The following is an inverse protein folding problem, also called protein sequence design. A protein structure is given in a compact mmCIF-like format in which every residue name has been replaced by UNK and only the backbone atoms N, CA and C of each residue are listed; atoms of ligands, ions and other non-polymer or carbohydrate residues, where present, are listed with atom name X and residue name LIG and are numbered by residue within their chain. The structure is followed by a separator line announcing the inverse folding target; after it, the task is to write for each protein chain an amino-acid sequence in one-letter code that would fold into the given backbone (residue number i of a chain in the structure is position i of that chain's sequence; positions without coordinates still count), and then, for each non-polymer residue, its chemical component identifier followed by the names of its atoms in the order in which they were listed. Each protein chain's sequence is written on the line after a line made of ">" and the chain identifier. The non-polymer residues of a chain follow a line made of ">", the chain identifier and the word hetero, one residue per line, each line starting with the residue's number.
data_IF_627457501036
#
_entry.id   IF_627457501036
#
_cell.length_a   1.000
_cell.length_b   1.000
_cell.length_c   1.000
_cell.angle_alpha   90.00
_cell.angle_beta   90.00
_cell.angle_gamma   90.00
#
_symmetry.space_group_name_H-M   'P 1'
#
loop_
_entity.id
_entity.type
_entity.pdbx_description
1 polymer ?
#
# COMPACT_ATOMS: atom_id res chain seq x y z
N UNK A 1 5.04 17.19 8.80
CA UNK A 1 3.81 16.79 7.75
C UNK A 1 4.41 15.43 6.76
N UNK A 2 3.34 14.85 6.10
CA UNK A 2 3.51 13.51 6.08
C UNK A 2 3.28 13.26 4.71
N UNK A 3 3.90 14.14 3.54
CA UNK A 3 4.06 14.37 2.34
C UNK A 3 4.36 13.10 1.82
N UNK A 4 3.38 12.79 0.33
CA UNK A 4 4.26 11.82 -0.65
C UNK A 4 3.79 12.69 -2.02
N UNK A 5 4.87 12.11 -3.22
CA UNK A 5 4.46 12.44 -4.31
C UNK A 5 3.71 11.69 -5.11
N UNK A 6 2.82 10.61 -4.66
CA UNK A 6 1.77 10.32 -4.76
C UNK A 6 1.19 9.25 -3.68
N UNK A 7 0.11 8.96 -3.37
CA UNK A 7 -0.55 8.27 -2.97
C UNK A 7 -1.73 7.24 -3.72
N UNK A 8 -1.80 5.91 -3.70
CA UNK A 8 -2.69 4.97 -4.43
C UNK A 8 -3.30 4.53 -2.95
N UNK A 9 -4.48 4.39 -3.90
CA UNK A 9 -5.71 3.04 -3.03
C UNK A 9 -5.83 2.05 -3.89
N UNK A 10 -5.29 1.02 -3.59
CA UNK A 10 -5.76 -0.52 -4.83
C UNK A 10 -7.28 -0.82 -3.77
N UNK A 11 -8.40 -0.95 -4.72
CA UNK A 11 -9.69 -1.67 -4.37
C UNK A 11 -9.97 -2.41 -4.67
N UNK A 12 -10.65 -3.82 -4.61
CA UNK A 12 -11.55 -4.64 -5.22
C UNK A 12 -12.44 -4.18 -6.15
N UNK A 13 -12.56 -4.91 -7.14
CA UNK A 13 -13.27 -4.74 -8.34
C UNK A 13 -14.60 -4.14 -8.29
N UNK A 14 -15.52 -4.43 -7.25
CA UNK A 14 -16.81 -3.72 -7.00
C UNK A 14 -16.71 -3.02 -5.92
N UNK A 15 -15.95 -2.23 -5.91
CA UNK A 15 -15.81 -0.98 -5.25
C UNK A 15 -15.65 -0.06 -5.71
N UNK A 16 -16.63 1.08 -5.66
CA UNK A 16 -16.71 1.95 -6.41
C UNK A 16 -15.68 3.32 -6.07
N UNK A 17 -14.68 3.46 -6.93
CA UNK A 17 -13.58 3.93 -7.20
C UNK A 17 -13.85 5.47 -6.60
N UNK A 18 -14.77 5.92 -7.30
CA UNK A 18 -15.47 6.96 -7.57
C UNK A 18 -15.34 7.79 -6.17
N UNK A 19 -16.03 7.03 -4.96
CA UNK A 19 -16.48 6.64 -3.90
C UNK A 19 -15.53 6.96 -2.78
N UNK A 20 -14.60 6.15 -3.01
CA UNK A 20 -13.68 5.92 -2.28
C UNK A 20 -12.37 7.22 -2.76
N UNK A 21 -12.03 7.72 -4.04
CA UNK A 21 -11.60 9.00 -4.36
C UNK A 21 -11.79 10.16 -3.42
N UNK A 22 -13.12 9.84 -3.16
CA UNK A 22 -14.16 11.57 -2.24
C UNK A 22 -14.06 11.22 -0.85
N UNK A 23 -13.63 10.11 -1.04
CA UNK A 23 -12.93 9.84 0.92
C UNK A 23 -11.65 10.23 1.04
N UNK A 24 -10.57 9.44 0.45
CA UNK A 24 -8.84 9.78 0.10
C UNK A 24 -9.08 11.40 0.19
N UNK A 25 -9.66 12.24 -1.00
CA UNK A 25 -9.80 13.44 -0.62
C UNK A 25 -9.81 14.35 0.31
N UNK A 26 -11.20 13.75 0.88
CA UNK A 26 -11.75 14.69 2.22
C UNK A 26 -10.53 14.37 3.05
N UNK A 27 -10.13 13.44 2.90
CA UNK A 27 -8.81 13.02 4.04
C UNK A 27 -7.84 13.99 3.97
N UNK A 28 -7.24 14.31 2.60
CA UNK A 28 -6.21 15.28 2.52
C UNK A 28 -6.57 16.75 2.47
N UNK A 29 -7.66 17.10 2.36
CA UNK A 29 -8.67 18.65 2.99
C UNK A 29 -8.67 18.37 4.17
N UNK A 30 -8.66 17.66 5.40
CA UNK A 30 -8.29 17.32 6.58
C UNK A 30 -7.15 17.31 7.27
N UNK A 31 -6.07 17.70 6.12
CA UNK A 31 -4.27 17.54 6.86
C UNK A 31 -4.04 16.28 7.24
N UNK A 32 -4.54 15.17 6.99
CA UNK A 32 -4.32 13.65 7.39
C UNK A 32 -2.62 13.40 6.48
N UNK A 33 -2.58 13.79 5.48
CA UNK A 33 -1.52 13.75 4.81
C UNK A 33 -1.53 14.72 3.35
N UNK A 34 -0.33 14.96 2.66
CA UNK A 34 -0.44 15.74 2.13
C UNK A 34 -0.09 14.93 0.30
N UNK A 35 -0.34 14.89 -0.65
CA UNK A 35 -0.11 14.20 -2.06
C UNK A 35 0.25 14.90 -3.29
N UNK A 36 1.07 15.15 -3.72
CA UNK A 36 1.05 15.51 -4.65
C UNK A 36 0.07 15.01 -6.15
N UNK A 37 -0.21 13.56 -5.67
CA UNK A 37 -1.12 12.68 -6.61
C UNK A 37 -1.57 12.17 -6.28
N UNK A 38 -3.12 11.77 -6.21
CA UNK A 38 -3.97 11.01 -5.89
C UNK A 38 -5.12 9.91 -6.93
N UNK A 39 -4.36 8.34 -6.46
CA UNK A 39 -4.65 7.28 -7.34
C UNK A 39 -5.81 6.45 -6.93
N UNK A 40 -7.17 6.04 -7.34
CA UNK A 40 -7.53 5.23 -6.53
C UNK A 40 -7.68 3.80 -8.04
N UNK A 41 -7.12 2.63 -7.46
CA UNK A 41 -6.74 1.50 -8.69
C UNK A 41 -8.14 0.52 -8.43
N UNK A 42 -8.88 0.14 -9.36
CA UNK A 42 -9.90 -0.58 -9.09
C UNK A 42 -8.88 -2.08 -10.01
N UNK A 43 -8.75 -3.53 -8.81
CA UNK A 43 -8.81 -4.68 -9.72
C UNK A 43 -9.70 -4.55 -10.75
N UNK A 44 -8.87 -5.26 -11.86
CA UNK A 44 -9.94 -5.69 -13.21
C UNK A 44 -10.57 -6.90 -13.00
N UNK A 45 -10.14 -7.60 -12.00
CA UNK A 45 -11.28 -8.61 -11.58
C UNK A 45 -11.37 -9.62 -10.37
N UNK A 46 -11.98 -10.01 -9.73
CA UNK A 46 -12.52 -10.95 -8.39
C UNK A 46 -11.02 -11.14 -7.65
N UNK A 47 -9.89 -12.20 -8.71
CA UNK A 47 -8.92 -13.25 -8.30
C UNK A 47 -7.53 -12.69 -8.44
N UNK A 48 -7.34 -11.20 -8.96
CA UNK A 48 -5.94 -10.34 -9.00
C UNK A 48 -5.17 -11.29 -7.83
N UNK A 49 -5.71 -10.87 -6.32
CA UNK A 49 -4.80 -11.12 -5.19
C UNK A 49 -3.99 -9.58 -4.91
N UNK A 50 -3.72 -9.44 -3.65
CA UNK A 50 -3.01 -8.55 -3.35
C UNK A 50 -1.68 -7.92 -4.00
N UNK A 51 -1.09 -9.14 -4.04
CA UNK A 51 0.26 -8.64 -5.32
C UNK A 51 -0.06 -7.99 -6.79
N UNK A 52 -0.96 -8.60 -7.20
CA UNK A 52 -1.64 -7.87 -8.32
C UNK A 52 -2.31 -6.42 -8.17
N UNK A 53 -3.32 -6.75 -7.56
CA UNK A 53 -3.49 -5.05 -6.80
C UNK A 53 -2.59 -3.99 -6.84
N UNK A 54 -1.31 -4.36 -5.91
CA UNK A 54 -0.44 -3.32 -5.55
C UNK A 54 0.41 -2.86 -7.11
N UNK A 55 0.65 -4.02 -8.14
CA UNK A 55 1.45 -3.94 -9.22
C UNK A 55 0.34 -3.11 -9.95
N UNK A 56 -1.04 -3.53 -10.39
CA UNK A 56 -1.55 -2.33 -11.08
C UNK A 56 -1.91 -0.56 -10.60
N UNK A 57 -1.93 -0.82 -9.17
CA UNK A 57 -2.25 0.49 -8.16
C UNK A 57 -0.85 1.03 -8.42
N UNK A 58 0.77 0.57 -8.42
CA UNK A 58 1.31 1.06 -8.72
C UNK A 58 1.85 1.28 -10.19
N UNK A 59 1.41 0.78 -11.23
CA UNK A 59 1.81 0.95 -12.70
C UNK A 59 1.00 2.29 -12.78
N UNK A 60 -0.64 2.53 -12.25
CA UNK A 60 -1.34 3.60 -12.75
C UNK A 60 -0.87 4.65 -11.99
N UNK A 61 0.08 4.85 -11.11
CA UNK A 61 0.71 5.75 -10.07
C UNK A 61 1.64 6.23 -11.02
N UNK A 62 2.07 5.39 -11.20
CA UNK A 62 3.53 5.69 -11.86
C UNK A 62 3.32 6.30 -13.22
N UNK A 63 2.33 6.26 -14.49
CA UNK A 63 1.86 6.50 -15.44
C UNK A 63 1.39 8.17 -15.25
N UNK A 64 0.47 7.95 -14.18
CA UNK A 64 0.38 9.58 -13.82
C UNK A 64 0.99 10.33 -13.32
N UNK A 65 1.94 9.85 -12.69
CA UNK A 65 3.29 10.48 -12.30
C UNK A 65 4.23 10.97 -13.38
N UNK A 66 5.04 10.19 -14.37
CA UNK A 66 5.05 10.38 -15.61
C UNK A 66 4.11 11.41 -16.39
N UNK A 67 3.24 11.21 -16.39
CA UNK A 67 2.38 12.28 -17.43
C UNK A 67 2.44 13.35 -16.85
N UNK A 68 2.24 13.95 -15.27
CA UNK A 68 2.10 14.89 -14.82
C UNK A 68 3.62 16.15 -14.85
N UNK A 69 4.70 14.90 -15.13
CA UNK A 69 6.30 15.40 -15.04
C UNK A 69 6.25 15.55 -16.59
N UNK A 70 5.31 15.67 -17.83
CA UNK A 70 5.74 15.60 -19.23
C UNK A 70 6.45 14.82 -19.91
N UNK A 71 6.61 13.22 -19.16
CA UNK A 71 6.70 11.90 -19.88
C UNK A 71 6.17 11.28 -20.76
N UNK A 72 6.05 10.77 -21.78
CA UNK A 72 5.27 9.95 -22.64
C UNK A 72 5.37 8.86 -22.50
N UNK A 73 5.97 8.24 -21.71
CA UNK A 73 6.26 7.13 -21.64
C UNK A 73 6.44 6.62 -19.99
N UNK A 74 6.61 5.57 -19.33
CA UNK A 74 7.20 5.10 -18.13
C UNK A 74 8.50 5.50 -18.27
N UNK A 75 8.74 6.28 -17.23
CA UNK A 75 10.36 6.78 -16.76
C UNK A 75 11.23 6.22 -15.47
N UNK A 76 11.71 5.37 -15.14
CA UNK A 76 12.62 5.17 -14.03
C UNK A 76 12.98 6.23 -13.40
N UNK A 77 12.86 7.61 -14.11
CA UNK A 77 13.42 8.49 -12.97
C UNK A 77 12.48 8.80 -12.36
N UNK A 78 11.28 8.79 -13.05
CA UNK A 78 10.14 9.39 -11.61
C UNK A 78 10.14 8.14 -10.18
N UNK A 79 10.21 7.20 -10.91
CA UNK A 79 10.54 6.15 -9.79
C UNK A 79 11.65 6.28 -8.57
N UNK A 80 12.47 6.43 -8.95
CA UNK A 80 13.95 7.05 -8.53
C UNK A 80 13.93 8.45 -7.85
N UNK A 81 12.81 9.28 -8.18
CA UNK A 81 12.69 10.57 -7.49
C UNK A 81 11.53 10.83 -7.09
N UNK A 82 10.54 9.08 -6.63
CA UNK A 82 9.58 9.63 -5.63
C UNK A 82 9.23 8.81 -4.42
N UNK A 83 8.17 9.50 -3.94
CA UNK A 83 7.71 8.59 -2.66
C UNK A 83 6.46 8.31 -2.95
N UNK A 84 6.10 7.13 -2.72
CA UNK A 84 4.66 6.46 -3.36
C UNK A 84 4.39 6.00 -1.94
N UNK A 85 2.98 6.19 -1.66
CA UNK A 85 2.58 5.20 -0.57
C UNK A 85 1.26 4.06 -1.60
N UNK A 86 0.93 3.34 -1.35
CA UNK A 86 0.17 2.44 -1.97
C UNK A 86 -0.44 1.49 -0.37
N UNK A 87 -1.59 2.60 -0.71
CA UNK A 87 -2.69 1.18 0.18
C UNK A 87 -3.78 0.18 -0.02
N UNK A 88 -3.36 -1.06 0.16
CA UNK A 88 -4.43 -2.18 -0.15
C UNK A 88 -5.15 -2.29 0.60
N UNK A 89 -6.19 -2.17 0.11
CA UNK A 89 -8.00 -2.00 0.99
C UNK A 89 -8.25 -3.85 0.98
N UNK A 90 -8.49 -4.15 2.21
CA UNK A 90 -8.80 -5.42 2.21
C UNK A 90 -10.76 -5.57 2.60
N UNK A 91 -11.08 -6.86 2.69
CA UNK A 91 -12.50 -7.06 2.50
C UNK A 91 -13.17 -6.62 3.95
N UNK A 92 -12.57 -6.25 5.03
CA UNK A 92 -13.12 -5.46 6.15
C UNK A 92 -13.43 -4.03 6.34
N UNK A 93 -12.11 -3.67 5.30
CA UNK A 93 -12.27 -2.40 5.18
C UNK A 93 -13.48 -1.95 4.03
N UNK A 94 -13.34 -2.63 2.71
CA UNK A 94 -13.94 -2.18 1.62
C UNK A 94 -15.33 -1.57 2.19
N UNK A 95 -15.91 -2.59 3.02
CA UNK A 95 -17.49 -2.19 3.63
C UNK A 95 -17.71 -1.35 4.25
N UNK A 96 -16.87 -0.28 4.62
CA UNK A 96 -16.53 0.87 5.49
C UNK A 96 -16.22 2.16 4.29
N UNK A 97 -16.05 1.96 3.16
CA UNK A 97 -15.65 2.88 2.00
C UNK A 97 -16.87 3.35 1.45
N UNK A 98 -17.32 4.63 2.20
CA UNK A 98 -18.41 4.88 1.41
C UNK A 98 -18.15 6.70 1.16
N UNK A 99 -18.39 7.30 0.10
CA UNK A 99 -18.65 8.82 -0.32
C UNK A 99 -19.31 9.50 1.49
N UNK A 100 -18.32 10.24 2.07
CA UNK A 100 -18.58 11.21 3.64
C UNK A 100 -18.84 10.32 4.75
N UNK A 101 -18.18 8.82 4.37
CA UNK A 101 -18.10 8.19 5.60
C UNK A 101 -19.18 7.26 6.38
N UNK A 102 -19.06 6.38 6.81
CA UNK A 102 -20.03 5.45 7.68
C UNK A 102 -18.85 6.69 9.30
N UNK A 103 -18.30 7.43 9.49
CA UNK A 103 -18.09 8.51 9.94
C UNK A 103 -18.66 8.44 11.31
N UNK A 104 -20.09 8.07 11.32
CA UNK A 104 -21.49 8.23 12.24
C UNK A 104 -21.64 6.57 12.36
N UNK A 105 -21.14 5.58 12.10
CA UNK A 105 -21.32 4.27 12.29
C UNK A 105 -20.60 3.50 12.45
N UNK A 106 -19.00 3.76 12.75
CA UNK A 106 -17.89 3.09 13.66
C UNK A 106 -18.58 3.22 14.99
N UNK A 107 -19.32 2.51 16.08
CA UNK A 107 -19.53 2.32 16.94
C UNK A 107 -17.89 3.14 17.40
N UNK A 108 -18.23 4.42 18.12
CA UNK A 108 -16.81 4.59 18.41
C UNK A 108 -16.43 4.93 19.80
N UNK A 109 -16.96 3.90 20.27
CA UNK A 109 -16.75 3.84 22.24
C UNK A 109 -15.59 3.14 22.18
N UNK A 110 -14.74 2.63 21.55
CA UNK A 110 -13.40 1.89 21.67
C UNK A 110 -11.92 2.52 21.17
N UNK A 111 -12.23 3.32 20.51
CA UNK A 111 -11.02 4.19 19.82
C UNK A 111 -10.83 5.82 19.59
N UNK A 112 -10.02 6.72 20.21
CA UNK A 112 -10.32 7.78 19.76
C UNK A 112 -9.91 8.39 18.20
N UNK A 113 -11.17 9.31 18.04
CA UNK A 113 -10.41 10.09 16.62
C UNK A 113 -9.21 10.44 16.88
N UNK A 114 -8.56 10.55 15.17
CA UNK A 114 -7.04 10.83 14.43
C UNK A 114 -7.25 12.24 14.67
N UNK A 115 -6.52 13.24 15.69
CA UNK A 115 -6.13 14.38 15.46
C UNK A 115 -5.37 14.85 14.41
N UNK A 116 -5.59 15.76 13.58
CA UNK A 116 -5.22 16.14 12.52
C UNK A 116 -4.66 18.06 12.46
N UNK A 117 -3.75 18.23 11.49
CA UNK A 117 -3.50 20.25 11.33
C UNK A 117 -4.80 20.85 11.41
N UNK A 118 -6.20 20.19 11.22
CA UNK A 118 -7.24 20.92 11.11
C UNK A 118 -8.17 20.76 11.50
N UNK A 119 -7.84 19.45 12.29
CA UNK A 119 -9.62 18.90 13.10
C UNK A 119 -8.91 17.71 13.85
N UNK A 120 -10.21 16.87 13.60
CA UNK A 120 -10.40 15.18 13.70
C UNK A 120 -11.23 13.92 12.88
N UNK A 121 -10.46 13.25 12.49
CA UNK A 121 -11.23 11.99 11.97
C UNK A 121 -11.25 10.75 12.76
N UNK A 122 -12.69 10.03 12.15
CA UNK A 122 -12.22 8.71 12.60
C UNK A 122 -11.56 7.93 12.23
N UNK A 123 -11.33 7.21 13.38
CA UNK A 123 -10.17 6.04 13.35
C UNK A 123 -10.26 4.71 12.22
N UNK A 124 -10.80 4.98 11.07
CA UNK A 124 -10.85 4.08 10.53
C UNK A 124 -9.47 3.66 9.68
N UNK A 125 -9.64 2.15 9.38
CA UNK A 125 -8.37 1.02 9.01
C UNK A 125 -7.62 1.98 8.06
N UNK A 126 -8.29 2.68 6.64
CA UNK A 126 -7.42 3.93 5.83
C UNK A 126 -6.99 4.48 6.90
N UNK A 127 -7.70 5.22 7.72
CA UNK A 127 -6.92 6.34 8.21
C UNK A 127 -5.48 6.06 9.09
N UNK A 128 -5.99 4.90 9.74
CA UNK A 128 -4.68 4.48 10.61
C UNK A 128 -3.29 4.14 9.59
N UNK A 129 -3.98 3.09 8.09
CA UNK A 129 -2.66 2.70 7.63
C UNK A 129 -2.10 3.94 6.81
N UNK A 130 -2.82 4.61 6.17
CA UNK A 130 -2.02 6.20 5.99
C UNK A 130 -1.20 6.82 6.88
N UNK A 131 -2.05 7.36 8.15
CA UNK A 131 -1.54 7.86 9.54
C UNK A 131 0.13 7.21 9.89
N UNK A 132 0.22 5.55 9.89
CA UNK A 132 1.03 5.17 10.03
C UNK A 132 2.07 4.80 9.49
N UNK A 133 1.47 4.28 7.73
CA UNK A 133 2.68 4.66 6.87
C UNK A 133 3.85 5.91 7.02
N UNK A 134 2.64 6.84 6.92
CA UNK A 134 3.71 8.04 6.76
C UNK A 134 4.21 8.60 8.06
N UNK A 135 4.36 8.14 9.02
CA UNK A 135 4.86 8.23 10.58
C UNK A 135 6.15 7.25 10.06
N UNK A 136 6.21 6.74 9.46
CA UNK A 136 7.82 5.48 9.15
C UNK A 136 8.36 6.35 8.24
N UNK A 137 7.21 6.79 6.88
CA UNK A 137 8.27 7.51 5.97
C UNK A 137 9.13 8.91 6.00
N UNK A 138 8.53 9.17 7.31
CA UNK A 138 9.49 9.85 7.38
C UNK A 138 11.20 10.50 7.15
N UNK A 139 11.27 8.66 7.51
CA UNK A 139 12.98 8.40 7.47
C UNK A 139 13.87 8.40 6.18
N UNK A 140 12.80 8.23 5.06
CA UNK A 140 12.96 8.60 3.71
C UNK A 140 12.75 9.42 2.38
N UNK A 141 13.27 10.05 1.69
CA UNK A 141 12.54 10.82 0.74
C UNK A 141 12.03 10.11 -0.30
N UNK A 142 12.35 8.98 -0.83
CA UNK A 142 11.97 8.17 -1.77
C UNK A 142 11.70 6.33 -1.79
N UNK A 143 11.02 5.94 -2.46
CA UNK A 143 10.68 4.47 -2.95
C UNK A 143 9.14 3.95 -2.54
N UNK A 144 9.21 3.33 -2.60
CA UNK A 144 7.76 2.73 -2.64
C UNK A 144 7.15 2.20 -1.16
N UNK A 145 6.34 2.39 -0.80
CA UNK A 145 5.47 1.94 0.62
C UNK A 145 3.86 0.97 0.43
N UNK A 146 4.25 -0.04 0.51
CA UNK A 146 3.30 -1.19 0.77
C UNK A 146 2.39 -1.31 1.99
N UNK A 147 0.84 -0.99 2.30
CA UNK A 147 0.75 -1.29 3.34
C UNK A 147 -0.73 -1.50 3.59
N UNK A 148 -1.09 -2.66 4.05
CA UNK A 148 -2.85 -3.37 3.91
C UNK A 148 -3.78 -2.84 5.21
N UNK A 149 -4.73 -2.59 4.78
CA UNK A 149 -5.88 -1.96 5.86
C UNK A 149 -6.32 -3.00 6.70
N UNK A 150 -6.12 -4.36 6.11
CA UNK A 150 -6.40 -5.21 7.39
C UNK A 150 -5.70 -6.00 8.90
N UNK A 151 -4.51 -4.89 8.51
CA UNK A 151 -3.68 -4.91 10.14
C UNK A 151 -3.55 -3.49 10.53
N UNK A 152 -4.34 -2.93 11.76
CA UNK A 152 -4.21 -1.80 12.58
C UNK A 152 -3.15 -1.72 13.52
N UNK A 153 -2.18 -1.08 13.70
CA UNK A 153 -1.45 -1.20 14.61
C UNK A 153 -1.26 0.61 15.18
N UNK A 154 -0.10 0.23 15.99
CA UNK A 154 0.09 1.95 16.23
C UNK A 154 1.72 2.16 17.06
N UNK A 155 2.56 2.80 16.34
CA UNK A 155 3.87 3.03 16.73
C UNK A 155 4.08 3.31 18.17
N UNK A 156 2.97 4.28 18.71
CA UNK A 156 3.44 5.26 20.05
C UNK A 156 4.13 5.84 20.35
N UNK A 157 4.77 5.70 20.68
CA UNK A 157 6.34 6.97 20.83
C UNK A 157 7.77 6.20 20.21
N UNK A 158 7.87 5.28 19.60
CA UNK A 158 8.95 4.11 18.99
C UNK A 158 9.05 4.74 17.68
N UNK A 159 10.16 5.48 17.83
CA UNK A 159 11.27 5.81 16.08
C UNK A 159 10.87 4.86 15.55
N UNK A 160 10.65 4.89 14.22
CA UNK A 160 10.49 3.82 13.21
C UNK A 160 12.05 3.66 12.57
N UNK A 161 12.43 2.33 12.31
CA UNK A 161 13.57 1.81 12.07
C UNK A 161 13.77 2.69 10.29
N UNK A 162 14.48 3.26 9.89
CA UNK A 162 14.87 3.45 8.76
C UNK A 162 14.90 2.15 7.98
N UNK A 163 14.46 2.01 6.70
CA UNK A 163 14.46 1.37 5.74
C UNK A 163 15.65 0.85 4.99
N UNK A 164 16.13 -0.03 4.81
CA UNK A 164 16.99 -0.58 3.37
C UNK A 164 17.08 -0.12 2.59
N UNK A 165 18.22 0.83 1.78
CA UNK A 165 18.14 1.29 0.31
C UNK A 165 18.83 0.10 -0.58
N UNK A 166 18.64 -0.86 -0.23
CA UNK A 166 19.28 -2.13 -1.36
C UNK A 166 18.38 -3.31 -0.96
N UNK A 167 17.38 -3.49 -0.17
CA UNK A 167 16.54 -4.56 0.05
C UNK A 167 15.01 -4.24 0.19
N UNK A 168 14.35 -4.72 -0.08
CA UNK A 168 12.61 -4.94 0.67
C UNK A 168 12.97 -4.80 2.18
N UNK A 169 12.12 -3.91 3.18
CA UNK A 169 12.06 -3.96 4.07
C UNK A 169 10.97 -4.71 4.58
N UNK A 170 10.38 -5.76 5.51
CA UNK A 170 9.47 -5.98 6.30
C UNK A 170 9.27 -5.59 6.82
N UNK A 171 7.95 -4.85 7.82
CA UNK A 171 7.94 -4.75 9.23
C UNK A 171 6.66 -5.77 10.24
N UNK A 172 7.69 -6.18 11.40
CA UNK A 172 6.84 -6.99 12.22
C UNK A 172 6.64 -6.76 13.25
N UNK A 173 6.08 -7.50 14.59
CA UNK A 173 6.12 -7.45 15.67
C UNK A 173 6.43 -9.05 16.59
N UNK A 174 6.90 -8.41 17.76
CA UNK A 174 6.89 -10.06 18.23
C UNK A 174 5.40 -10.63 19.03
N UNK A 175 5.26 -11.92 19.13
CA UNK A 175 3.87 -12.05 19.37
C UNK A 175 4.42 -13.75 19.71
N UNK A 176 3.55 -14.11 20.64
CA UNK A 176 3.43 -15.39 21.47
C UNK A 176 2.73 -16.27 19.82
N UNK A 177 2.58 -18.02 20.66
CA UNK A 177 2.13 -18.79 19.42
C UNK A 177 0.64 -18.47 19.26
N UNK A 178 -0.64 -18.16 20.19
CA UNK A 178 -1.71 -18.16 20.03
C UNK A 178 -1.98 -16.92 18.92
N UNK A 179 -1.05 -15.43 18.21
CA UNK A 179 -1.29 -15.14 17.40
C UNK A 179 -0.77 -15.41 16.41
N UNK A 180 0.14 -16.31 16.42
CA UNK A 180 0.85 -16.82 15.00
C UNK A 180 0.29 -18.12 15.00
N UNK A 181 -0.78 -18.61 14.63
CA UNK A 181 -1.65 -19.35 14.76
C UNK A 181 -2.44 -19.00 13.63
N UNK A 182 -2.87 -17.27 12.99
CA UNK A 182 -3.59 -16.78 12.68
C UNK A 182 -3.36 -15.86 11.87
N UNK A 183 -2.35 -15.87 11.83
CA UNK A 183 -1.38 -14.50 11.27
C UNK A 183 0.23 -15.08 10.15
N UNK A 184 0.14 -14.24 9.17
CA UNK A 184 1.44 -14.55 8.84
C UNK A 184 2.98 -14.14 9.54
N UNK A 185 3.86 -15.01 9.41
CA UNK A 185 5.13 -15.17 10.63
C UNK A 185 6.62 -15.13 9.24
N UNK A 186 7.23 -14.04 9.81
CA UNK A 186 8.93 -14.26 9.15
C UNK A 186 9.12 -15.01 9.93
N UNK A 187 10.05 -16.05 8.90
CA UNK A 187 11.27 -17.01 9.61
C UNK A 187 12.66 -15.74 9.48
N UNK A 188 13.18 -15.83 10.25
CA UNK A 188 14.11 -14.72 9.76
C UNK A 188 15.45 -15.67 10.12
N UNK A 189 16.96 -15.59 9.67
CA UNK A 189 17.98 -15.99 10.03
C UNK A 189 18.57 -14.87 11.80
N UNK A 190 19.60 -15.02 12.11
CA UNK A 190 20.23 -14.78 13.32
C UNK A 190 20.45 -12.56 13.42
N UNK A 191 20.35 -12.24 11.96
CA UNK A 191 20.71 -11.03 11.62
C UNK A 191 19.69 -10.29 11.22
N UNK A 192 18.51 -10.90 11.20
CA UNK A 192 17.04 -10.25 10.56
C UNK A 192 16.49 -10.20 9.31
N UNK A 193 17.16 -11.21 8.44
CA UNK A 193 17.06 -11.77 7.01
C UNK A 193 15.55 -12.62 6.81
N UNK A 194 14.95 -11.94 6.07
CA UNK A 194 14.22 -13.38 6.13
C UNK A 194 14.19 -14.14 5.04
N UNK A 195 14.35 -15.54 5.88
CA UNK A 195 14.47 -16.69 5.12
C UNK A 195 13.12 -17.52 4.56
N UNK A 196 11.89 -17.49 5.18
CA UNK A 196 10.38 -17.61 4.50
C UNK A 196 9.43 -16.96 5.35
N UNK A 197 7.86 -16.76 4.30
CA UNK A 197 7.23 -16.64 4.83
C UNK A 197 6.15 -17.31 5.29
N UNK A 198 5.64 -17.67 6.45
CA UNK A 198 4.64 -18.96 7.02
C UNK A 198 3.27 -18.29 6.89
N UNK A 199 2.24 -19.01 6.80
CA UNK A 199 0.67 -18.21 7.33
C UNK A 199 0.11 -19.88 8.11
N UNK A 200 -0.42 -19.20 9.30
CA UNK A 200 -1.37 -20.35 9.67
C UNK A 200 -0.54 -21.47 9.95
N UNK A 201 1.01 -21.51 10.48
CA UNK A 201 1.46 -22.89 10.96
C UNK A 201 1.16 -23.42 12.47
N UNK A 202 0.40 -24.17 12.50
CA UNK A 202 0.18 -24.92 13.71
C UNK A 202 1.55 -25.71 14.28
N UNK A 203 2.42 -26.51 13.31
CA UNK A 203 3.52 -27.56 13.87
C UNK A 203 4.41 -26.49 14.30
N UNK A 204 4.60 -25.35 13.94
CA UNK A 204 6.12 -24.99 14.18
C UNK A 204 5.61 -23.69 15.53
N UNK A 205 4.22 -22.91 15.42
CA UNK A 205 4.07 -21.83 16.28
C UNK A 205 4.14 -22.49 17.51
N UNK A 206 4.21 -24.11 17.89
CA UNK A 206 4.33 -24.49 19.36
C UNK A 206 5.76 -24.46 19.61
N UNK A 207 7.11 -24.49 18.49
CA UNK A 207 8.54 -24.94 18.80
C UNK A 207 9.21 -23.78 19.25
N UNK A 208 8.57 -22.03 19.63
CA UNK A 208 9.28 -20.85 19.30
C UNK A 208 8.48 -20.43 20.67
N UNK A 209 7.98 -20.03 21.43
CA UNK A 209 8.00 -18.77 22.11
C UNK A 209 7.93 -17.90 21.69
N UNK A 210 7.96 -16.95 20.71
CA UNK A 210 8.14 -15.70 19.94
C UNK A 210 7.75 -15.98 18.60
N UNK A 211 7.16 -15.16 18.09
CA UNK A 211 6.96 -15.22 16.56
C UNK A 211 7.49 -13.68 15.90
N UNK A 212 7.99 -13.52 14.82
CA UNK A 212 8.16 -12.46 13.93
C UNK A 212 6.72 -12.28 13.55
N UNK A 213 5.49 -11.28 13.63
CA UNK A 213 4.34 -11.48 12.79
C UNK A 213 4.22 -10.54 11.95
N UNK A 214 3.88 -10.78 10.69
CA UNK A 214 3.99 -9.67 9.75
C UNK A 214 2.79 -8.51 9.50
N UNK A 215 2.89 -7.82 9.66
CA UNK A 215 2.18 -6.23 9.51
C UNK A 215 1.79 -6.19 8.35
N UNK A 216 1.84 -7.02 7.13
CA UNK A 216 1.77 -6.93 5.93
C UNK A 216 2.11 -5.52 5.32
N UNK A 217 3.01 -4.73 6.19
CA UNK A 217 3.53 -3.46 5.56
C UNK A 217 5.16 -3.67 5.04
N UNK A 218 5.65 -3.11 3.99
CA UNK A 218 6.64 -3.26 3.14
C UNK A 218 7.31 -2.12 2.51
N UNK A 219 8.82 -1.62 2.31
CA UNK A 219 9.34 -0.70 1.89
C UNK A 219 10.22 -1.47 0.72
N UNK A 220 9.97 -0.84 -0.81
CA UNK A 220 10.54 -1.12 -1.65
C UNK A 220 11.48 -0.02 -1.90
N UNK A 221 12.66 0.08 -2.07
CA UNK A 221 13.59 0.85 -2.33
C UNK A 221 13.61 1.03 -3.83
N UNK A 222 14.10 2.20 -4.55
CA UNK A 222 13.40 2.40 -5.65
C UNK A 222 14.01 1.47 -7.21
N UNK A 223 15.10 0.88 -6.93
CA UNK A 223 16.45 0.07 -7.54
C UNK A 223 14.95 -1.54 -7.68
N UNK A 224 13.96 -1.85 -6.41
CA UNK A 224 13.49 -2.89 -6.33
C UNK A 224 11.90 -2.84 -7.08
N UNK A 225 11.89 -1.37 -7.10
CA UNK A 225 10.83 -1.11 -7.14
C UNK A 225 10.48 -0.81 -8.55
N UNK A 226 11.65 -0.69 -9.63
CA UNK A 226 12.09 -0.39 -11.01
C UNK A 226 11.72 -1.84 -11.34
N UNK A 227 12.31 -2.04 -10.89
CA UNK A 227 12.71 -3.75 -11.34
C UNK A 227 11.21 -4.56 -11.02
N UNK A 228 10.70 -4.34 -9.78
CA UNK A 228 8.90 -5.22 -10.00
C UNK A 228 8.10 -4.55 -10.93
N UNK A 229 8.43 -3.23 -11.03
CA UNK A 229 7.68 -2.77 -12.44
C UNK A 229 8.04 -3.40 -13.91
N UNK A 230 9.45 -3.89 -14.04
CA UNK A 230 10.04 -4.22 -15.30
C UNK A 230 9.44 -5.52 -15.76
N UNK A 231 8.92 -6.33 -14.43
CA UNK A 231 9.03 -7.64 -14.67
C UNK A 231 7.41 -7.83 -15.53
N UNK A 232 6.36 -6.22 -15.56
CA UNK A 232 5.66 -6.05 -16.57
C UNK A 232 5.34 -6.39 -18.03
N UNK A 233 7.31 -5.31 -17.77
CA UNK A 233 7.66 -4.99 -19.20
C UNK A 233 8.37 -6.07 -20.04
N UNK A 234 7.80 -7.22 -20.70
CA UNK A 234 8.33 -8.01 -21.70
C UNK A 234 8.66 -7.02 -23.03
N UNK A 235 10.08 -6.38 -23.11
CA UNK A 235 10.74 -6.33 -24.52
C UNK A 235 11.20 -6.97 -25.45
N UNK A 236 10.91 -6.70 -26.70
CA UNK A 236 10.99 -5.93 -27.32
C UNK A 236 10.40 -5.19 -28.66
N UNK A 237 10.08 -4.14 -28.10
CA UNK A 237 9.27 -3.58 -29.65
C UNK A 237 9.90 -2.09 -29.69
N UNK A 238 10.80 -2.30 -30.60
CA UNK A 238 11.59 -1.04 -31.22
C UNK A 238 10.20 -0.58 -32.13
N UNK A 239 9.74 0.96 -31.97
CA UNK A 239 8.59 1.18 -32.70
C UNK A 239 7.45 0.45 -32.88
N UNK A 240 6.29 0.51 -31.85
CA UNK A 240 4.71 0.64 -31.94
C UNK A 240 4.42 0.89 -31.23
N UNK A 241 3.19 2.08 -31.52
CA UNK A 241 2.15 2.53 -30.51
C UNK A 241 1.78 1.58 -29.42
N UNK A 242 1.49 1.63 -28.09
CA UNK A 242 0.90 0.55 -27.21
C UNK A 242 -0.60 0.63 -27.78
N UNK A 243 -1.08 -0.32 -27.97
CA UNK A 243 -2.32 -0.94 -28.33
C UNK A 243 -2.25 -2.02 -27.38
N UNK A 244 -3.12 -2.56 -26.46
CA UNK A 244 -2.87 -3.48 -25.27
C UNK A 244 -3.84 -4.85 -25.93
N UNK A 245 -3.36 -5.22 -27.05
CA UNK A 245 -4.46 -5.86 -28.07
C UNK A 245 -3.77 -7.38 -28.30
N UNK A 246 -2.51 -7.25 -28.49
CA UNK A 246 -1.50 -8.26 -29.14
C UNK A 246 -1.27 -9.50 -28.01
N UNK A 247 -1.61 -9.40 -26.54
CA UNK A 247 -0.91 -10.62 -25.50
C UNK A 247 -1.67 -11.57 -25.76
N UNK A 248 -3.47 -11.81 -26.53
CA UNK A 248 -4.20 -13.11 -26.09
C UNK A 248 -4.74 -12.88 -24.60
N UNK A 249 -3.93 -12.08 -23.59
CA UNK A 249 -5.00 -12.04 -22.13
C UNK A 249 -6.00 -10.43 -22.70
N UNK A 250 -7.08 -11.05 -21.73
CA UNK A 250 -7.75 -10.44 -21.18
C UNK A 250 -7.35 -8.92 -20.86
N UNK A 251 -7.02 -7.81 -21.50
CA UNK A 251 -6.65 -6.64 -21.14
C UNK A 251 -6.87 -6.13 -19.92
N UNK A 252 -6.18 -5.56 -18.98
CA UNK A 252 -6.63 -5.26 -18.07
C UNK A 252 -7.39 -3.70 -18.74
N UNK A 253 -8.37 -3.58 -18.74
CA UNK A 253 -9.36 -1.88 -18.96
C UNK A 253 -9.52 -1.26 -17.50
N UNK A 254 -7.87 -0.57 -18.08
CA UNK A 254 -8.21 0.82 -17.53
C UNK A 254 -9.49 1.54 -17.72
N UNK A 255 -10.41 1.71 -16.96
CA UNK A 255 -11.53 2.58 -16.45
C UNK A 255 -11.15 4.14 -15.99
N UNK A 256 -10.61 4.90 -17.04
CA UNK A 256 -10.52 6.12 -16.50
C UNK A 256 -11.92 7.12 -16.67
N UNK A 257 -12.33 6.95 -15.80
CA UNK A 257 -13.55 8.26 -15.47
C UNK A 257 -13.39 9.59 -15.26
N UNK A 258 -14.13 10.15 -15.99
CA UNK A 258 -13.66 11.71 -16.58
C UNK A 258 -14.18 12.74 -15.65
#
# INVERSE_FOLDING_TARGET
>A
MRKWDALAVAVQHDVDAEEVFKEVEFLEKQKLFEADEIVVANDACEDVGSAGSALNAFLLTTERLCAKRGFTVLSEDVINNSKILIVLVGPRTKDMLRSHGKAFEVETKETPPIETDVGFVPDTPLVSAIRDAGRVAQETSVGVFLIGTENKWNLGDIAPKVPSNTSITAYSFIAGPAIAECHGVYLTDDTMKLKSLEYCCEERATKREQHQIALAFLYLPPSIACAFLSLHSGFPMSSATYYGIDSGAIGLKVLITG
#
